data_IF_173507303608
#
_entry.id   IF_173507303608
#
_cell.length_a   1.000
_cell.length_b   1.000
_cell.length_c   1.000
_cell.angle_alpha   90.00
_cell.angle_beta   90.00
_cell.angle_gamma   90.00
#
_symmetry.space_group_name_H-M   'P 1'
#
loop_
_entity.id
_entity.type
_entity.pdbx_description
1 polymer ?
#
# COMPACT_ATOMS: atom_id res chain seq x y z
N UNK A 1 0.46 1.89 63.54
CA UNK A 1 -0.51 3.01 63.01
C UNK A 1 0.00 3.16 61.62
N UNK A 2 -1.31 2.78 60.48
CA UNK A 2 -1.40 3.28 59.05
C UNK A 2 -0.63 2.46 57.67
N UNK A 3 -0.33 0.76 57.80
CA UNK A 3 -0.10 0.64 56.69
C UNK A 3 -1.43 -0.20 56.22
N UNK A 4 -1.93 -1.09 57.29
CA UNK A 4 -3.11 -1.55 57.21
C UNK A 4 -4.84 -0.86 56.93
N UNK A 5 -4.65 0.93 57.25
CA UNK A 5 -5.83 1.54 56.62
C UNK A 5 -5.91 1.78 55.15
N UNK A 6 -4.18 2.33 54.52
CA UNK A 6 -4.15 2.46 53.01
C UNK A 6 -5.08 1.35 52.02
N UNK A 7 -4.50 -0.15 52.37
CA UNK A 7 -4.87 -1.42 51.54
C UNK A 7 -6.43 -1.16 51.70
N UNK A 8 -7.47 -0.47 52.36
CA UNK A 8 -8.95 -1.11 52.53
C UNK A 8 -10.21 0.41 51.78
N UNK A 9 -8.77 1.48 51.46
CA UNK A 9 -9.46 2.57 50.72
C UNK A 9 -9.20 2.20 49.52
N UNK A 10 -8.16 1.93 49.11
CA UNK A 10 -7.91 1.37 47.29
C UNK A 10 -9.46 0.10 46.60
N UNK A 11 -9.84 -0.52 47.92
CA UNK A 11 -10.61 -2.02 46.84
C UNK A 11 -12.37 -1.48 46.42
N UNK A 12 -12.29 -0.34 46.84
CA UNK A 12 -13.49 0.27 47.28
C UNK A 12 -14.37 1.57 45.70
N UNK A 13 -13.41 1.46 44.96
CA UNK A 13 -13.19 2.23 43.75
C UNK A 13 -13.07 1.76 42.18
N UNK A 14 -12.83 0.51 41.95
CA UNK A 14 -12.79 -0.32 40.96
C UNK A 14 -14.00 -1.27 40.53
N UNK A 15 -14.73 -0.92 40.88
CA UNK A 15 -15.95 -2.21 40.87
C UNK A 15 -16.82 -1.06 39.96
N UNK A 16 -17.21 0.19 39.30
CA UNK A 16 -18.41 0.58 38.56
C UNK A 16 -17.30 1.29 37.32
N UNK A 17 -16.72 1.04 36.72
CA UNK A 17 -16.61 1.55 35.65
C UNK A 17 -16.20 0.12 34.54
N UNK A 18 -17.25 -0.53 33.54
CA UNK A 18 -16.97 -1.37 32.70
C UNK A 18 -16.05 0.04 31.98
N UNK A 19 -15.16 -0.53 31.13
CA UNK A 19 -14.35 0.16 29.71
C UNK A 19 -15.80 -0.95 29.21
N UNK A 20 -16.81 -0.23 29.07
CA UNK A 20 -17.31 -0.22 27.69
C UNK A 20 -16.57 0.25 26.80
N UNK A 21 -15.79 -0.58 25.97
CA UNK A 21 -15.13 0.18 25.04
C UNK A 21 -16.36 0.03 23.70
N UNK A 22 -17.28 1.44 23.48
CA UNK A 22 -18.12 1.56 23.43
C UNK A 22 -17.91 1.42 21.55
N UNK A 23 -17.77 0.35 20.96
CA UNK A 23 -17.49 0.21 19.64
C UNK A 23 -18.83 0.21 19.26
N UNK A 24 -18.74 1.56 18.83
CA UNK A 24 -19.47 2.33 17.62
C UNK A 24 -18.52 2.03 16.56
N UNK A 25 -18.79 0.95 15.88
CA UNK A 25 -18.50 0.59 14.71
C UNK A 25 -20.08 0.56 13.92
N UNK A 26 -20.94 0.85 13.33
CA UNK A 26 -21.56 1.56 12.60
C UNK A 26 -20.69 2.11 11.12
N UNK A 27 -19.82 1.23 10.27
CA UNK A 27 -19.24 1.63 9.32
C UNK A 27 -19.79 0.42 8.47
N UNK A 28 -20.58 0.63 7.37
CA UNK A 28 -21.03 0.00 6.67
C UNK A 28 -20.38 -1.24 6.17
N UNK A 29 -20.93 -2.15 5.83
CA UNK A 29 -20.54 -3.91 6.08
C UNK A 29 -20.10 -4.47 4.75
N UNK A 30 -18.80 -3.27 4.69
CA UNK A 30 -17.97 -3.70 3.66
C UNK A 30 -16.59 -4.03 4.63
N UNK A 31 -15.74 -5.32 4.34
CA UNK A 31 -15.27 -5.74 5.06
C UNK A 31 -13.30 -5.36 4.70
N UNK A 32 -12.66 -4.40 5.43
CA UNK A 32 -11.76 -4.10 4.99
C UNK A 32 -10.38 -4.76 4.54
N UNK A 33 -9.84 -3.91 3.79
CA UNK A 33 -9.05 -4.29 2.30
C UNK A 33 -7.79 -4.75 3.00
N UNK A 34 -7.26 -5.75 3.82
CA UNK A 34 -5.92 -5.68 4.49
C UNK A 34 -4.79 -6.20 3.26
N UNK A 35 -3.89 -5.74 3.47
CA UNK A 35 -2.61 -5.97 2.32
C UNK A 35 -1.53 -5.37 2.77
N UNK A 36 -0.60 -5.79 1.38
CA UNK A 36 0.84 -5.86 2.12
C UNK A 36 1.66 -5.21 0.71
N UNK A 37 3.17 -4.67 0.80
CA UNK A 37 3.32 -3.97 -0.12
C UNK A 37 4.54 -4.75 -0.35
N UNK A 38 5.14 -5.49 -1.48
CA UNK A 38 6.30 -5.93 -1.89
C UNK A 38 7.26 -5.73 -1.28
N UNK A 39 7.74 -4.00 -1.43
CA UNK A 39 8.98 -4.34 -0.33
C UNK A 39 8.92 -4.23 0.67
N UNK A 40 8.26 -4.94 1.47
CA UNK A 40 8.17 -5.32 3.15
C UNK A 40 8.60 -6.54 2.87
N UNK A 41 8.81 -7.57 2.00
CA UNK A 41 9.21 -8.40 1.74
C UNK A 41 10.11 -9.10 0.54
N UNK A 42 10.52 -7.85 -0.22
CA UNK A 42 11.23 -8.05 -0.84
C UNK A 42 12.68 -9.06 -1.10
N UNK A 43 13.24 -9.27 -0.03
CA UNK A 43 13.90 -10.99 0.58
C UNK A 43 13.53 -12.01 0.01
N UNK A 44 12.39 -11.93 -0.05
CA UNK A 44 12.21 -13.33 -0.43
C UNK A 44 12.47 -13.41 -2.25
N UNK A 45 12.66 -12.38 -2.64
CA UNK A 45 12.69 -12.62 -4.09
C UNK A 45 11.86 -12.82 -5.10
N UNK A 46 10.88 -12.87 -4.69
CA UNK A 46 9.12 -13.10 -5.43
C UNK A 46 9.14 -12.18 -6.37
N UNK A 47 8.69 -12.34 -8.18
CA UNK A 47 8.34 -11.40 -8.85
C UNK A 47 6.56 -11.26 -8.81
N UNK A 48 6.00 -10.54 -9.77
CA UNK A 48 4.77 -10.00 -9.46
C UNK A 48 3.49 -11.11 -9.68
N UNK A 49 3.84 -11.96 -10.31
CA UNK A 49 3.16 -13.40 -10.63
C UNK A 49 3.00 -14.03 -9.22
N UNK A 50 4.19 -14.54 -8.49
CA UNK A 50 4.58 -15.20 -7.47
C UNK A 50 3.86 -14.62 -6.23
N UNK A 51 4.35 -13.26 -6.46
CA UNK A 51 3.47 -12.16 -5.12
C UNK A 51 2.26 -12.11 -4.72
N UNK A 52 1.23 -12.57 -6.52
CA UNK A 52 -0.19 -12.16 -6.19
C UNK A 52 -0.60 -13.95 -5.92
N UNK A 53 0.41 -15.06 -6.17
CA UNK A 53 -0.52 -16.49 -5.52
C UNK A 53 0.20 -16.39 -4.06
N UNK A 54 1.19 -15.77 -3.46
CA UNK A 54 1.87 -15.59 -2.09
C UNK A 54 0.29 -14.43 -1.26
N UNK A 55 0.19 -13.63 -1.96
CA UNK A 55 -1.46 -13.01 -1.13
C UNK A 55 -2.24 -13.42 -0.96
N UNK A 56 -2.91 -14.21 -2.14
CA UNK A 56 -3.09 -15.60 -1.95
C UNK A 56 -3.32 -16.10 -0.92
N UNK A 57 -2.09 -17.10 -0.49
CA UNK A 57 -1.97 -17.79 0.17
C UNK A 57 -2.12 -17.32 1.86
N UNK A 58 -1.65 -15.90 1.60
CA UNK A 58 -1.69 -15.69 2.90
C UNK A 58 -3.51 -14.88 3.13
N UNK A 59 -4.58 -14.85 2.05
CA UNK A 59 -5.60 -14.53 2.54
C UNK A 59 -5.68 -13.02 2.55
N UNK A 60 -4.92 -12.12 2.13
CA UNK A 60 -5.01 -10.52 2.03
C UNK A 60 -6.15 -10.35 0.52
N UNK A 61 -6.74 -8.93 1.19
CA UNK A 61 -7.85 -8.68 0.25
C UNK A 61 -7.05 -7.11 -0.40
N UNK A 62 -5.70 -6.96 -0.58
CA UNK A 62 -4.96 -6.43 -1.51
C UNK A 62 -3.41 -6.15 -1.74
N UNK A 63 -3.06 -5.92 -2.53
CA UNK A 63 -1.37 -5.98 -2.96
C UNK A 63 -1.04 -4.68 -3.15
N UNK A 64 0.56 -4.18 -2.91
CA UNK A 64 0.97 -3.03 -3.44
C UNK A 64 2.14 -3.64 -4.64
N UNK A 65 2.69 -3.30 -5.67
CA UNK A 65 3.66 -3.68 -6.06
C UNK A 65 4.41 -1.98 -6.37
N UNK A 66 5.04 -1.95 -5.76
CA UNK A 66 5.95 -0.90 -5.60
C UNK A 66 6.65 0.28 -6.12
N UNK A 67 7.58 -0.73 -6.72
CA UNK A 67 8.65 -0.85 -7.79
C UNK A 67 8.45 -1.23 -9.37
N UNK A 68 9.09 -1.12 -9.78
CA UNK A 68 9.03 -1.38 -11.48
C UNK A 68 10.14 -2.80 -11.52
N UNK A 69 10.78 -3.07 -10.59
CA UNK A 69 11.58 -4.01 -10.83
C UNK A 69 10.86 -5.17 -10.05
N UNK A 70 10.08 -5.31 -9.55
CA UNK A 70 9.22 -6.53 -9.37
C UNK A 70 8.50 -6.64 -10.38
N UNK A 71 8.40 -6.61 -11.51
CA UNK A 71 7.87 -7.10 -12.81
C UNK A 71 8.81 -8.07 -13.39
N UNK A 72 8.20 -8.78 -14.04
CA UNK A 72 8.84 -9.40 -15.53
C UNK A 72 9.44 -9.07 -16.56
N UNK A 73 8.57 -7.93 -17.33
CA UNK A 73 8.41 -7.11 -17.91
C UNK A 73 7.76 -5.92 -17.99
N UNK A 74 7.23 -5.14 -19.07
CA UNK A 74 6.59 -4.07 -18.97
C UNK A 74 5.19 -3.88 -20.24
N UNK A 75 5.70 -4.79 -20.86
CA UNK A 75 4.55 -5.68 -21.83
C UNK A 75 3.03 -5.31 -21.32
N UNK A 76 1.95 -4.96 -22.45
CA UNK A 76 0.91 -4.50 -22.43
C UNK A 76 -0.12 -6.15 -21.56
N UNK A 77 0.32 -6.89 -22.29
CA UNK A 77 -0.23 -8.43 -21.88
C UNK A 77 0.16 -8.67 -20.72
N UNK A 78 1.49 -8.46 -20.77
CA UNK A 78 2.02 -9.40 -19.14
C UNK A 78 1.22 -8.54 -18.23
N UNK A 79 0.75 -7.08 -18.29
CA UNK A 79 0.08 -6.67 -17.47
C UNK A 79 -1.17 -7.10 -17.04
N UNK A 80 -1.56 -7.26 -18.09
CA UNK A 80 -3.31 -7.63 -18.50
C UNK A 80 -3.47 -9.05 -17.69
N UNK A 81 -1.86 -9.88 -17.55
CA UNK A 81 -2.53 -11.26 -17.42
C UNK A 81 -1.74 -11.04 -15.62
N UNK A 82 -1.61 -10.52 -15.19
CA UNK A 82 -1.20 -9.79 -13.59
C UNK A 82 -2.77 -9.29 -13.22
N UNK A 83 -3.00 -8.52 -13.91
CA UNK A 83 -4.21 -7.93 -13.56
C UNK A 83 -5.45 -9.03 -13.52
N UNK A 84 -5.59 -10.10 -14.18
CA UNK A 84 -6.49 -10.98 -14.33
C UNK A 84 -6.36 -12.01 -13.55
N UNK A 85 -5.24 -12.51 -13.07
CA UNK A 85 -4.28 -13.43 -12.18
C UNK A 85 -5.09 -12.93 -10.62
N UNK A 86 -4.79 -11.78 -10.48
CA UNK A 86 -5.47 -10.90 -8.97
C UNK A 86 -6.81 -10.79 -9.11
N UNK A 87 -7.48 -10.46 -9.87
CA UNK A 87 -8.90 -10.39 -9.90
C UNK A 87 -9.59 -12.15 -9.89
N UNK A 88 -9.13 -13.03 -10.48
CA UNK A 88 -9.39 -14.30 -10.14
C UNK A 88 -9.36 -14.38 -8.90
N UNK A 89 -8.32 -14.13 -8.16
CA UNK A 89 -8.19 -14.54 -6.79
C UNK A 89 -8.80 -13.33 -5.89
N UNK A 90 -9.54 -12.24 -6.43
CA UNK A 90 -10.39 -11.68 -5.49
C UNK A 90 -9.36 -10.39 -4.73
N UNK A 91 -7.74 -10.58 -5.44
CA UNK A 91 -6.96 -9.22 -4.59
C UNK A 91 -7.03 -8.06 -5.22
N UNK A 92 -7.34 -7.11 -4.49
CA UNK A 92 -7.39 -5.94 -5.15
C UNK A 92 -5.80 -5.39 -5.06
N UNK A 93 -5.21 -5.38 -6.84
CA UNK A 93 -3.95 -5.11 -7.24
C UNK A 93 -3.26 -3.34 -6.97
N UNK A 94 -2.65 -3.47 -7.01
CA UNK A 94 -1.83 -1.64 -6.77
C UNK A 94 -0.64 -1.79 -7.27
N UNK A 95 -0.17 -0.78 -8.40
CA UNK A 95 0.90 -0.44 -8.62
C UNK A 95 1.85 0.49 -8.22
N UNK A 96 2.91 1.26 -8.06
CA UNK A 96 3.63 1.78 -7.61
C UNK A 96 4.75 1.94 -8.50
N UNK A 97 5.87 3.14 -8.49
CA UNK A 97 7.09 2.60 -9.27
C UNK A 97 8.12 3.40 -8.83
N UNK A 98 8.30 3.69 -7.11
CA UNK A 98 9.45 4.09 -6.88
C UNK A 98 9.16 5.57 -6.52
N UNK A 99 10.56 6.11 -6.22
CA UNK A 99 10.86 7.40 -5.99
C UNK A 99 10.63 8.33 -7.02
N UNK A 100 10.03 9.35 -7.64
CA UNK A 100 9.95 9.91 -9.11
C UNK A 100 10.60 11.15 -8.95
N UNK A 101 10.94 11.61 -7.72
CA UNK A 101 11.30 12.96 -7.52
C UNK A 101 12.99 13.07 -7.95
N UNK A 102 13.66 13.59 -8.95
CA UNK A 102 14.81 14.05 -9.22
C UNK A 102 16.31 13.82 -7.97
N UNK A 103 15.56 14.53 -7.02
CA UNK A 103 16.24 15.20 -5.92
C UNK A 103 16.10 14.18 -4.96
N UNK A 104 15.41 13.19 -4.49
CA UNK A 104 15.11 12.51 -3.80
C UNK A 104 15.90 11.46 -3.61
N UNK A 105 16.48 10.90 -2.34
CA UNK A 105 17.78 9.31 -2.37
C UNK A 105 17.23 8.21 -3.05
N UNK A 106 15.75 7.96 -2.92
CA UNK A 106 15.16 7.21 -4.27
C UNK A 106 14.81 7.12 -5.29
N UNK A 107 15.34 8.24 -5.89
CA UNK A 107 15.66 8.43 -7.01
C UNK A 107 16.10 7.38 -8.30
N UNK A 108 15.87 6.58 -9.32
CA UNK A 108 16.95 5.89 -9.92
C UNK A 108 16.66 6.18 -11.27
N UNK A 109 17.84 7.14 -12.19
CA UNK A 109 17.38 7.43 -13.64
C UNK A 109 17.79 5.99 -14.79
N UNK A 110 17.48 4.87 -13.96
CA UNK A 110 17.36 3.46 -14.38
C UNK A 110 16.45 3.33 -15.51
N UNK A 111 14.97 4.11 -15.30
CA UNK A 111 13.51 4.09 -15.99
C UNK A 111 13.66 5.28 -17.18
N UNK A 112 14.73 5.83 -16.92
CA UNK A 112 14.84 7.10 -18.20
C UNK A 112 14.55 8.83 -16.85
N UNK A 113 14.84 9.65 -17.36
CA UNK A 113 14.04 10.91 -16.59
C UNK A 113 13.07 10.83 -15.88
N UNK A 114 12.71 11.58 -14.98
CA UNK A 114 11.21 11.87 -14.02
C UNK A 114 10.15 11.72 -14.81
N UNK A 115 10.35 12.32 -15.88
CA UNK A 115 8.81 12.49 -17.22
C UNK A 115 9.08 10.79 -18.05
N UNK A 116 10.07 10.42 -18.39
CA UNK A 116 9.51 8.85 -18.82
C UNK A 116 9.27 7.85 -17.72
N UNK A 117 9.85 7.79 -16.57
CA UNK A 117 9.28 7.10 -15.70
C UNK A 117 7.97 7.09 -15.24
N UNK A 118 7.35 8.67 -15.15
CA UNK A 118 5.94 9.07 -15.01
C UNK A 118 5.09 8.59 -16.61
N UNK A 119 5.98 8.35 -17.43
CA UNK A 119 4.97 7.92 -18.86
C UNK A 119 4.88 6.19 -18.82
N UNK A 120 6.11 5.81 -18.14
CA UNK A 120 5.88 4.11 -17.92
C UNK A 120 4.52 3.88 -16.67
N UNK A 121 4.89 4.82 -15.87
CA UNK A 121 3.44 4.39 -14.54
C UNK A 121 2.37 4.74 -15.88
N UNK A 122 2.30 5.79 -16.71
CA UNK A 122 1.01 5.73 -17.69
C UNK A 122 0.91 5.07 -18.53
N UNK A 123 1.19 4.08 -18.86
CA UNK A 123 1.38 2.59 -19.41
C UNK A 123 0.79 1.39 -18.92
N UNK A 124 1.37 2.18 -17.45
CA UNK A 124 0.33 0.93 -16.77
C UNK A 124 -1.20 1.52 -16.88
N UNK A 125 -1.91 1.98 -16.86
CA UNK A 125 -2.97 2.66 -17.28
C UNK A 125 -3.85 1.24 -17.59
N UNK A 126 -3.72 0.31 -18.10
CA UNK A 126 -4.60 -0.66 -18.35
C UNK A 126 -4.67 -1.67 -17.42
N UNK A 127 -3.52 -1.54 -16.33
CA UNK A 127 -3.92 -1.87 -14.54
C UNK A 127 -5.24 -1.19 -14.01
N UNK A 128 -5.15 -0.02 -14.49
CA UNK A 128 -6.71 0.44 -13.84
C UNK A 128 -7.73 0.73 -14.15
N UNK A 129 -8.71 -0.39 -13.91
CA UNK A 129 -9.82 -0.88 -13.45
C UNK A 129 -9.31 -1.50 -11.48
N UNK A 130 -8.46 -1.84 -11.43
CA UNK A 130 -7.46 -1.77 -10.14
C UNK A 130 -7.52 -0.43 -9.73
N UNK A 131 -8.55 0.08 -8.93
CA UNK A 131 -8.59 1.28 -8.49
C UNK A 131 -7.50 1.95 -7.25
N UNK A 132 -6.95 2.81 -7.80
CA UNK A 132 -5.74 3.34 -7.01
C UNK A 132 -5.02 4.39 -7.62
N UNK A 133 -4.94 5.38 -6.86
CA UNK A 133 -3.95 6.08 -6.78
C UNK A 133 -3.77 7.15 -7.96
N UNK A 134 -4.89 7.89 -8.94
CA UNK A 134 -4.97 9.10 -9.66
C UNK A 134 -4.66 10.37 -9.16
N UNK A 135 -5.33 10.60 -7.88
CA UNK A 135 -4.81 11.86 -6.85
C UNK A 135 -3.90 12.23 -6.55
N UNK A 136 -2.90 10.96 -5.83
CA UNK A 136 -1.89 11.17 -5.64
C UNK A 136 -0.81 11.74 -6.81
N UNK A 137 -1.52 10.74 -7.89
CA UNK A 137 -0.02 11.22 -9.05
C UNK A 137 -0.52 12.75 -9.79
N UNK A 138 -1.63 12.66 -10.07
CA UNK A 138 -2.35 14.36 -10.21
C UNK A 138 -1.44 15.21 -9.16
N UNK A 139 -1.58 15.35 -8.08
CA UNK A 139 -1.19 16.20 -6.72
C UNK A 139 0.29 16.51 -7.02
N UNK A 140 1.29 14.95 -7.44
CA UNK A 140 2.45 15.10 -7.63
C UNK A 140 2.47 16.09 -9.13
N UNK A 141 1.82 15.34 -9.72
CA UNK A 141 2.15 16.50 -11.14
C UNK A 141 1.49 17.76 -11.17
N UNK A 142 1.48 18.22 -10.41
CA UNK A 142 1.24 19.59 -9.89
C UNK A 142 2.16 20.36 -8.97
N UNK A 143 2.97 19.31 -8.36
CA UNK A 143 3.91 19.40 -7.43
C UNK A 143 5.68 19.64 -8.22
N UNK A 144 5.51 18.52 -9.20
CA UNK A 144 6.81 18.83 -10.55
C UNK A 144 6.70 19.85 -11.75
N UNK A 145 5.55 20.37 -11.63
CA UNK A 145 5.40 21.82 -12.22
C UNK A 145 5.63 22.68 -11.55
N UNK A 146 5.39 22.83 -10.13
CA UNK A 146 5.89 24.02 -9.58
C UNK A 146 7.23 23.90 -9.02
N UNK A 147 8.32 23.10 -9.27
CA UNK A 147 9.66 23.15 -8.70
C UNK A 147 10.21 22.16 -10.01
N UNK A 148 10.51 23.16 -11.62
CA UNK A 148 11.32 22.33 -12.06
C UNK A 148 12.89 22.04 -11.74
N UNK A 149 13.39 20.85 -11.60
CA UNK A 149 15.09 20.98 -11.33
C UNK A 149 15.67 21.63 -12.00
N UNK A 150 16.93 22.47 -11.24
CA UNK A 150 17.44 23.57 -11.49
C UNK A 150 18.44 22.38 -13.03
N UNK A 151 18.63 22.93 -14.35
CA UNK A 151 18.99 22.82 -15.43
C UNK A 151 20.64 22.65 -15.08
#
# INVERSE_FOLDING_TARGET
MHRRSFLKTTAAAALAAPFAHAATATASGAKLKVGFDNFSIRALGLKAGALIDYAAEQKVGCLLLSDLDVYENHTDAYLEDLRKKAADLNIALYAGTGGICPTAHRFSDKWGTAEEHLKLTALEKDLAKSRIIIEQLQAELAQVARDPAPG
#
